data_IF_878189095349
#
_entry.id   IF_878189095349
#
_cell.length_a   1.000
_cell.length_b   1.000
_cell.length_c   1.000
_cell.angle_alpha   90.00
_cell.angle_beta   90.00
_cell.angle_gamma   90.00
#
_symmetry.space_group_name_H-M   'P 1'
#
loop_
_entity.id
_entity.type
_entity.pdbx_description
1 polymer ?
#
# COMPACT_ATOMS: atom_id res chain seq x y z
N UNK A 1 24.79 -11.95 -62.14
CA UNK A 1 23.44 -11.31 -61.78
C UNK A 1 23.04 -12.28 -60.34
N UNK A 2 23.63 -10.71 -59.39
CA UNK A 2 22.94 -10.69 -57.92
C UNK A 2 21.48 -10.33 -57.88
N UNK A 3 20.70 -11.21 -57.60
CA UNK A 3 19.22 -10.85 -57.22
C UNK A 3 19.32 -10.74 -55.51
N UNK A 4 19.41 -9.39 -55.47
CA UNK A 4 19.23 -8.46 -54.20
C UNK A 4 17.63 -8.87 -53.75
N UNK A 5 17.17 -9.34 -52.65
CA UNK A 5 16.36 -9.80 -51.55
C UNK A 5 15.92 -8.25 -51.09
N UNK A 6 14.96 -7.80 -50.86
CA UNK A 6 14.67 -6.36 -50.39
C UNK A 6 13.49 -7.16 -49.13
N UNK A 7 13.96 -7.23 -48.13
CA UNK A 7 13.13 -7.66 -46.53
C UNK A 7 12.10 -6.27 -46.45
N UNK A 8 11.09 -6.83 -46.72
CA UNK A 8 10.07 -5.83 -45.92
C UNK A 8 9.86 -5.91 -44.67
N UNK A 9 10.52 -5.20 -43.31
CA UNK A 9 10.32 -5.31 -42.43
C UNK A 9 8.59 -4.88 -42.19
N UNK A 10 7.80 -5.82 -41.95
CA UNK A 10 6.48 -4.97 -40.99
C UNK A 10 6.41 -4.85 -39.08
N UNK A 11 6.34 -3.26 -39.77
CA UNK A 11 6.42 -3.21 -37.73
C UNK A 11 5.06 -3.40 -37.47
N UNK A 12 4.93 -4.47 -36.88
CA UNK A 12 3.37 -4.92 -35.97
C UNK A 12 3.42 -3.86 -34.54
N UNK A 13 2.27 -2.59 -34.68
CA UNK A 13 2.64 -1.95 -34.17
C UNK A 13 0.99 -2.47 -33.13
N UNK A 14 1.19 -3.66 -32.18
CA UNK A 14 0.09 -3.96 -31.21
C UNK A 14 -0.23 -2.62 -29.93
N UNK A 15 -1.45 -2.06 -30.53
CA UNK A 15 -2.05 -1.28 -29.68
C UNK A 15 -2.14 -1.66 -28.00
N UNK A 16 -1.80 -2.18 -27.08
CA UNK A 16 -2.28 -2.70 -25.55
C UNK A 16 -2.96 -1.56 -25.21
N UNK A 17 -4.49 -1.93 -25.61
CA UNK A 17 -5.44 -1.09 -24.53
C UNK A 17 -5.57 -1.88 -23.20
N UNK A 18 -4.61 -0.68 -22.28
CA UNK A 18 -5.03 -1.29 -21.48
C UNK A 18 -6.24 -0.60 -20.53
N UNK A 19 -6.87 -1.33 -19.98
CA UNK A 19 -8.52 -0.94 -19.38
C UNK A 19 -8.01 -0.82 -17.83
N UNK A 20 -8.01 0.84 -17.89
CA UNK A 20 -8.25 1.29 -16.64
C UNK A 20 -8.74 0.48 -15.46
N UNK A 21 -8.39 0.12 -14.16
CA UNK A 21 -9.55 -0.55 -13.17
C UNK A 21 -10.28 0.68 -12.89
N UNK A 22 -11.35 0.44 -12.84
CA UNK A 22 -12.68 1.38 -12.75
C UNK A 22 -12.66 1.77 -11.44
N UNK A 23 -13.00 2.95 -11.16
CA UNK A 23 -13.20 3.82 -9.83
C UNK A 23 -14.50 2.41 -9.32
N UNK A 24 -13.73 2.23 -8.41
CA UNK A 24 -15.32 1.22 -7.39
C UNK A 24 -15.91 2.25 -6.69
N UNK A 25 -17.08 2.04 -7.05
CA UNK A 25 -18.27 3.23 -6.50
C UNK A 25 -18.24 3.17 -5.02
N UNK A 26 -18.23 3.86 -4.12
CA UNK A 26 -18.52 4.34 -2.50
C UNK A 26 -19.52 3.06 -1.92
N UNK A 27 -19.29 2.07 -1.41
CA UNK A 27 -20.27 1.28 -0.65
C UNK A 27 -20.60 2.44 0.84
N UNK A 28 -21.55 2.42 1.15
CA UNK A 28 -21.97 2.93 1.84
C UNK A 28 -21.67 2.22 3.62
N UNK A 29 -21.21 3.09 4.09
CA UNK A 29 -20.78 2.68 5.47
C UNK A 29 -21.76 2.57 6.45
N UNK A 30 -22.41 1.89 6.89
CA UNK A 30 -23.30 2.04 8.00
C UNK A 30 -22.88 2.31 9.00
N UNK A 31 -23.17 3.43 9.54
CA UNK A 31 -22.96 4.65 10.86
C UNK A 31 -23.51 3.80 12.42
N UNK A 32 -22.86 3.58 13.07
CA UNK A 32 -23.20 3.30 13.91
C UNK A 32 -22.36 3.53 15.33
N UNK A 33 -22.47 5.15 15.03
CA UNK A 33 -21.49 5.75 16.30
C UNK A 33 -22.76 5.59 17.60
N UNK A 34 -22.52 5.06 18.57
CA UNK A 34 -23.34 5.39 19.42
C UNK A 34 -23.53 6.50 19.71
N UNK A 35 -24.55 7.64 19.91
CA UNK A 35 -25.12 8.93 20.20
C UNK A 35 -25.62 8.83 21.78
N UNK A 36 -24.70 8.68 22.81
CA UNK A 36 -25.35 9.09 24.27
C UNK A 36 -23.34 9.40 24.74
N UNK A 37 -23.83 10.51 25.23
CA UNK A 37 -22.63 11.04 26.54
C UNK A 37 -21.84 12.05 25.73
N UNK A 38 -22.68 13.16 25.80
CA UNK A 38 -22.12 14.96 25.80
C UNK A 38 -23.53 15.47 25.86
N UNK A 39 -24.40 15.98 26.36
CA UNK A 39 -24.86 17.18 26.91
C UNK A 39 -24.04 17.88 27.92
N UNK A 40 -22.83 18.91 27.56
CA UNK A 40 -22.37 19.87 28.55
C UNK A 40 -22.95 21.06 27.53
N UNK A 41 -24.01 22.24 28.19
CA UNK A 41 -24.01 23.33 27.50
C UNK A 41 -22.50 23.81 27.68
N UNK A 42 -21.76 24.36 26.65
CA UNK A 42 -20.98 25.93 26.63
C UNK A 42 -21.21 26.23 25.12
N UNK A 43 -21.79 27.44 25.79
CA UNK A 43 -22.05 28.56 24.25
C UNK A 43 -20.24 29.12 24.28
N UNK A 44 -19.77 29.42 23.37
CA UNK A 44 -18.54 30.42 23.07
C UNK A 44 -17.85 29.29 22.91
N UNK A 45 -17.27 28.29 22.09
CA UNK A 45 -15.84 27.73 21.59
C UNK A 45 -15.69 28.44 20.38
N UNK A 46 -14.64 28.67 19.83
CA UNK A 46 -13.83 29.30 18.53
C UNK A 46 -14.07 28.37 17.82
N UNK A 47 -14.20 28.50 16.60
CA UNK A 47 -14.57 28.09 15.19
C UNK A 47 -13.69 26.95 14.93
N UNK A 48 -11.91 27.41 15.27
CA UNK A 48 -10.69 27.07 15.19
C UNK A 48 -10.79 25.37 16.07
N UNK A 49 -10.93 25.46 17.11
CA UNK A 49 -11.36 24.32 17.71
C UNK A 49 -11.58 23.36 18.00
N UNK A 50 -12.93 23.35 16.79
CA UNK A 50 -13.76 21.97 16.36
C UNK A 50 -13.00 21.83 15.42
N UNK A 51 -12.64 22.03 14.56
CA UNK A 51 -11.69 22.20 13.42
C UNK A 51 -10.43 21.22 13.85
N UNK A 52 -9.99 21.57 15.05
CA UNK A 52 -8.54 21.14 15.01
C UNK A 52 -9.78 19.34 16.06
N UNK A 53 -9.91 19.50 16.63
CA UNK A 53 -10.46 18.25 17.40
C UNK A 53 -11.42 17.51 16.23
N UNK A 54 -12.02 17.56 15.69
CA UNK A 54 -12.31 16.62 14.13
C UNK A 54 -11.28 16.49 13.25
N UNK A 55 -10.12 17.21 12.68
CA UNK A 55 -9.05 16.37 12.58
C UNK A 55 -7.92 15.54 13.04
N UNK A 56 -8.04 15.82 14.34
CA UNK A 56 -7.64 15.00 15.58
C UNK A 56 -8.23 13.72 15.81
N UNK A 57 -9.50 13.32 15.57
CA UNK A 57 -9.99 12.41 15.90
C UNK A 57 -9.95 11.28 14.21
N UNK A 58 -10.05 12.30 13.33
CA UNK A 58 -10.19 11.71 11.97
C UNK A 58 -8.83 11.23 11.84
N UNK A 59 -7.28 11.42 12.29
CA UNK A 59 -6.14 10.56 12.25
C UNK A 59 -5.90 10.13 12.71
N UNK A 60 -6.73 9.29 13.89
CA UNK A 60 -6.45 8.35 14.72
C UNK A 60 -7.54 7.15 14.37
N UNK A 61 -7.23 5.48 14.54
CA UNK A 61 -8.27 4.44 14.40
C UNK A 61 -7.33 3.49 14.16
N UNK A 62 -8.24 2.45 14.27
CA UNK A 62 -7.52 0.79 14.64
C UNK A 62 -9.01 -0.17 13.93
N UNK A 63 -8.06 -1.35 13.60
CA UNK A 63 -8.97 -2.03 13.04
C UNK A 63 -8.48 -3.57 13.57
N UNK A 64 -9.52 -4.32 14.03
CA UNK A 64 -9.75 -5.86 14.63
C UNK A 64 -8.57 -6.92 13.68
N UNK A 65 -8.49 -7.55 14.40
CA UNK A 65 -7.37 -8.97 14.01
C UNK A 65 -8.67 -9.43 12.92
N UNK A 66 -8.00 -9.69 11.77
CA UNK A 66 -8.56 -10.59 10.90
C UNK A 66 -7.85 -12.00 9.89
N UNK A 67 -8.12 -12.76 8.93
CA UNK A 67 -7.42 -13.51 8.15
C UNK A 67 -7.85 -12.99 6.70
N UNK A 68 -6.78 -12.81 5.73
CA UNK A 68 -7.39 -12.57 4.22
C UNK A 68 -6.75 -13.93 3.54
N UNK A 69 -8.13 -14.46 2.59
CA UNK A 69 -7.51 -15.30 2.24
C UNK A 69 -6.83 -14.86 0.24
N UNK A 70 -6.48 -15.65 0.15
CA UNK A 70 -5.51 -15.41 -1.61
C UNK A 70 -6.20 -16.80 -2.34
N UNK A 71 -7.03 -15.81 -3.39
CA UNK A 71 -7.51 -17.21 -4.15
C UNK A 71 -6.44 -17.66 -5.30
N UNK A 72 -7.16 -18.81 -5.20
CA UNK A 72 -6.22 -19.94 -6.27
C UNK A 72 -6.68 -19.04 -7.57
N UNK A 73 -5.17 -19.03 -8.67
CA UNK A 73 -5.09 -19.04 -9.85
C UNK A 73 -5.90 -17.54 -9.86
N UNK A 74 -5.99 -16.31 -9.29
CA UNK A 74 -6.13 -14.66 -9.20
C UNK A 74 -5.10 -13.87 -8.65
N UNK A 75 -5.22 -12.73 -9.34
CA UNK A 75 -4.49 -11.31 -8.94
C UNK A 75 -5.55 -10.47 -8.50
N UNK A 76 -4.46 -9.51 -7.85
CA UNK A 76 -5.26 -8.17 -7.56
C UNK A 76 -6.11 -8.47 -6.66
N UNK A 77 -7.14 -7.72 -6.57
CA UNK A 77 -7.80 -7.12 -5.52
C UNK A 77 -9.10 -8.43 -5.60
N UNK A 78 -9.08 -8.53 -6.95
CA UNK A 78 -10.04 -9.96 -6.91
C UNK A 78 -9.82 -11.65 -5.95
N UNK A 79 -8.68 -11.11 -6.44
CA UNK A 79 -7.96 -12.44 -5.75
C UNK A 79 -7.17 -12.21 -4.19
N UNK A 80 -7.88 -11.35 -3.11
CA UNK A 80 -7.35 -11.04 -1.94
C UNK A 80 -8.82 -10.25 -1.26
N UNK A 81 -7.66 -8.88 -1.16
CA UNK A 81 -8.48 -8.02 -0.40
C UNK A 81 -7.61 -6.87 -0.58
N UNK A 82 -8.63 -5.76 -1.17
CA UNK A 82 -8.24 -4.25 -0.78
C UNK A 82 -9.49 -3.54 -0.43
N UNK A 83 -9.25 -3.01 0.83
CA UNK A 83 -10.10 -2.07 1.26
C UNK A 83 -9.10 -0.76 2.12
N UNK A 84 -9.65 0.28 2.59
CA UNK A 84 -8.83 1.63 3.04
C UNK A 84 -10.10 2.18 4.15
N UNK A 85 -9.22 2.43 5.09
CA UNK A 85 -9.97 3.53 6.10
C UNK A 85 -9.42 5.12 5.73
N UNK A 86 -10.80 5.97 5.98
CA UNK A 86 -10.69 7.12 5.48
C UNK A 86 -9.71 8.09 7.06
N UNK A 87 -8.62 8.75 6.32
CA UNK A 87 -8.18 9.47 7.83
C UNK A 87 -7.67 10.91 7.16
N UNK A 88 -7.41 11.59 7.80
CA UNK A 88 -6.44 13.04 7.52
C UNK A 88 -5.32 13.99 8.25
N UNK A 89 -4.30 13.66 7.40
CA UNK A 89 -3.37 13.78 8.24
C UNK A 89 -2.14 15.01 7.23
N UNK A 90 -1.57 16.10 7.66
CA UNK A 90 -0.73 17.04 6.69
C UNK A 90 1.12 16.73 7.58
N UNK A 91 0.53 15.75 8.96
CA UNK A 91 2.32 15.94 9.17
C UNK A 91 3.01 14.39 8.95
N UNK A 92 3.45 14.18 10.23
CA UNK A 92 3.45 12.46 10.28
C UNK A 92 2.49 11.35 10.56
N UNK A 93 2.46 10.54 10.02
CA UNK A 93 1.56 9.49 10.27
C UNK A 93 2.14 8.35 10.02
N UNK A 94 1.84 7.39 11.01
CA UNK A 94 2.68 5.75 11.34
C UNK A 94 0.82 4.85 11.66
N UNK A 95 2.12 3.81 10.90
CA UNK A 95 0.57 2.37 11.31
C UNK A 95 1.57 1.68 11.62
N UNK A 96 0.72 0.70 12.65
CA UNK A 96 1.15 -0.53 13.35
C UNK A 96 0.62 -1.49 12.98
N UNK A 97 0.78 -2.87 12.97
CA UNK A 97 0.29 -4.25 12.86
C UNK A 97 1.01 -5.62 12.84
N UNK A 98 0.30 -5.86 13.15
CA UNK A 98 1.42 -7.57 13.10
C UNK A 98 0.46 -8.40 12.08
N UNK A 99 1.68 -8.83 11.37
CA UNK A 99 1.42 -10.23 10.12
C UNK A 99 1.58 -11.35 10.24
N UNK A 100 0.86 -12.55 9.78
CA UNK A 100 1.85 -13.92 9.82
C UNK A 100 1.13 -14.35 8.54
N UNK A 101 1.93 -15.32 7.81
CA UNK A 101 1.83 -16.00 6.84
C UNK A 101 1.26 -17.38 7.00
N UNK A 102 0.30 -17.64 6.80
CA UNK A 102 -0.19 -19.12 7.50
C UNK A 102 1.18 -20.36 7.09
N UNK A 103 0.88 -21.94 8.17
CA UNK A 103 1.40 -22.41 7.52
C UNK A 103 0.98 -22.87 5.85
N UNK A 104 1.67 -24.05 4.85
CA UNK A 104 0.98 -24.02 3.70
C UNK A 104 1.29 -22.67 2.84
N UNK A 105 1.39 -21.93 3.15
CA UNK A 105 1.39 -20.48 2.04
C UNK A 105 2.67 -20.92 0.82
N UNK A 106 1.61 -20.72 -0.20
CA UNK A 106 2.26 -20.86 -0.96
C UNK A 106 2.85 -19.32 -1.90
N UNK A 107 3.97 -19.54 -1.85
CA UNK A 107 4.57 -17.91 -1.95
C UNK A 107 3.93 -17.29 -2.99
N UNK A 108 4.56 -18.21 -4.25
CA UNK A 108 4.33 -17.65 -5.86
C UNK A 108 5.03 -16.45 -5.89
N UNK A 109 5.39 -16.08 -6.93
CA UNK A 109 6.91 -14.41 -6.72
C UNK A 109 6.68 -13.68 -5.93
N UNK A 110 5.64 -12.92 -5.37
CA UNK A 110 4.96 -12.38 -4.20
C UNK A 110 3.89 -11.57 -4.67
N UNK A 111 3.58 -10.57 -4.07
CA UNK A 111 2.50 -9.75 -3.85
C UNK A 111 2.63 -8.82 -2.95
N UNK A 112 1.34 -7.91 -2.51
CA UNK A 112 1.00 -6.84 -1.69
C UNK A 112 0.76 -7.70 -0.60
N UNK A 113 1.05 -7.18 0.69
CA UNK A 113 0.60 -7.27 1.82
C UNK A 113 0.57 -6.61 3.25
N UNK A 114 -0.31 -6.93 4.08
CA UNK A 114 -0.34 -5.25 5.42
C UNK A 114 -1.32 -4.05 4.73
N UNK A 115 -0.88 -3.55 5.94
CA UNK A 115 -1.46 -2.08 6.25
C UNK A 115 -0.25 -1.02 5.35
N UNK A 116 -0.66 0.08 4.73
CA UNK A 116 -0.34 1.02 4.21
C UNK A 116 -0.76 2.40 4.39
N UNK A 117 0.39 3.25 3.47
CA UNK A 117 -0.44 4.55 3.64
C UNK A 117 -0.80 5.20 2.18
N UNK A 118 -1.81 5.81 2.42
CA UNK A 118 -2.00 6.59 0.66
C UNK A 118 -1.95 8.12 1.03
N UNK A 119 -1.43 8.93 0.28
CA UNK A 119 -1.30 10.16 0.33
C UNK A 119 -1.77 10.32 -1.09
N UNK A 120 -2.62 11.82 -0.95
CA UNK A 120 -3.10 12.64 -1.77
C UNK A 120 -3.93 11.48 -2.97
N UNK A 121 -3.68 11.98 -4.16
CA UNK A 121 -4.24 10.33 -5.21
C UNK A 121 -4.37 9.12 -5.18
N UNK A 122 -3.24 8.93 -4.04
CA UNK A 122 -3.27 7.30 -3.62
C UNK A 122 -2.86 6.73 -4.79
N UNK A 123 -1.54 7.23 -6.03
CA UNK A 123 -0.67 6.25 -6.66
C UNK A 123 -0.60 4.91 -6.53
N UNK A 124 -1.00 4.48 -7.11
CA UNK A 124 -0.62 2.58 -7.34
C UNK A 124 -0.90 1.77 -8.49
N UNK A 125 -0.52 0.73 -8.64
CA UNK A 125 -1.00 0.22 -9.93
C UNK A 125 -0.45 0.05 -11.28
N UNK A 126 0.54 1.17 -11.26
CA UNK A 126 1.72 1.50 -12.19
C UNK A 126 0.91 2.74 -12.79
N UNK A 127 0.27 3.65 -12.18
CA UNK A 127 0.38 5.31 -11.72
C UNK A 127 0.68 5.52 -11.00
N UNK A 128 2.26 6.35 -11.28
CA UNK A 128 3.34 7.04 -10.65
C UNK A 128 2.89 8.44 -10.11
N UNK A 129 3.57 8.80 -9.21
CA UNK A 129 3.73 9.63 -8.53
C UNK A 129 4.41 11.12 -9.22
N UNK A 130 4.07 11.17 -10.51
CA UNK A 130 5.41 12.01 -11.00
C UNK A 130 4.56 13.62 -11.63
N UNK A 131 3.08 13.49 -10.78
CA UNK A 131 2.52 14.78 -11.70
C UNK A 131 2.56 15.55 -9.75
N UNK A 132 3.10 14.85 -9.27
CA UNK A 132 3.01 15.27 -7.72
C UNK A 132 1.93 15.65 -7.33
N UNK A 133 0.94 14.68 -7.18
CA UNK A 133 -0.08 14.51 -6.79
C UNK A 133 -0.84 13.69 -5.21
N UNK A 134 0.17 12.52 -5.21
CA UNK A 134 -0.06 11.85 -4.06
C UNK A 134 1.06 10.46 -4.23
N UNK A 135 1.01 9.49 -3.63
CA UNK A 135 1.85 8.21 -3.65
C UNK A 135 1.25 7.61 -2.47
N UNK A 136 1.75 5.88 -2.12
CA UNK A 136 1.81 5.28 -1.28
C UNK A 136 2.80 4.64 -0.65
N UNK A 137 2.78 4.13 0.85
CA UNK A 137 3.45 3.29 1.33
C UNK A 137 3.03 2.31 1.50
N UNK A 138 3.34 0.79 0.93
CA UNK A 138 3.29 -0.35 1.39
C UNK A 138 4.30 -1.37 1.35
N UNK A 139 3.70 -2.41 2.18
CA UNK A 139 4.97 -3.52 1.87
C UNK A 139 4.33 -4.91 0.74
N UNK A 140 5.13 -5.08 0.03
CA UNK A 140 5.40 -6.24 -0.67
C UNK A 140 6.26 -7.65 0.48
N UNK A 141 5.79 -9.00 -0.20
CA UNK A 141 6.50 -9.79 0.49
C UNK A 141 7.40 -10.11 -1.60
N UNK A 142 7.94 -11.00 -1.52
CA UNK A 142 8.73 -11.58 -2.85
C UNK A 142 9.18 -12.96 -2.62
N UNK A 143 9.29 -14.04 -3.48
CA UNK A 143 10.27 -15.04 -3.33
C UNK A 143 10.95 -14.98 -4.47
N UNK A 144 11.90 -15.29 -4.38
CA UNK A 144 13.06 -14.87 -5.92
C UNK A 144 12.92 -15.65 -6.70
N UNK A 145 12.94 -16.92 -6.19
CA UNK A 145 12.79 -18.44 -7.06
C UNK A 145 11.79 -18.68 -7.51
N UNK A 146 10.61 -17.49 -7.60
CA UNK A 146 9.62 -17.32 -8.41
C UNK A 146 8.12 -18.07 -8.68
N UNK A 147 8.80 -19.48 -8.52
CA UNK A 147 7.70 -20.80 -7.93
C UNK A 147 7.94 -21.63 -7.19
N UNK A 148 6.45 -21.64 -6.84
CA UNK A 148 6.22 -23.15 -6.14
C UNK A 148 6.60 -23.76 -5.02
N UNK A 149 7.79 -22.69 -4.54
CA UNK A 149 8.15 -23.54 -2.84
C UNK A 149 7.04 -23.08 -1.92
N UNK A 150 6.31 -23.95 -1.43
CA UNK A 150 5.56 -24.32 -0.62
C UNK A 150 6.21 -23.87 0.86
N UNK A 151 7.71 -23.93 0.65
CA UNK A 151 8.76 -23.72 1.81
C UNK A 151 9.30 -22.39 2.05
N UNK A 152 8.56 -21.26 0.98
CA UNK A 152 9.14 -20.14 0.74
C UNK A 152 10.86 -19.53 1.15
N UNK A 153 11.71 -20.62 0.36
CA UNK A 153 13.17 -20.75 0.54
C UNK A 153 13.50 -19.24 0.26
N UNK A 154 13.73 -18.15 0.92
CA UNK A 154 14.44 -16.84 0.44
C UNK A 154 13.05 -16.05 0.50
N UNK A 155 12.24 -16.26 1.13
CA UNK A 155 11.37 -15.22 0.95
C UNK A 155 11.30 -14.07 1.69
N UNK A 156 11.09 -12.76 1.39
CA UNK A 156 11.21 -11.65 2.17
C UNK A 156 10.15 -10.51 2.23
N UNK A 157 9.85 -9.72 2.81
CA UNK A 157 9.24 -8.71 3.03
C UNK A 157 10.32 -7.45 2.56
N UNK A 158 10.05 -6.12 1.70
CA UNK A 158 10.42 -5.16 1.37
C UNK A 158 9.85 -4.41 1.07
N UNK A 159 10.09 -2.70 1.16
CA UNK A 159 9.10 -1.24 1.42
C UNK A 159 8.45 -1.59 -0.13
N UNK A 160 7.46 -0.92 -0.62
CA UNK A 160 7.19 -0.89 -1.99
C UNK A 160 6.65 0.45 -1.82
N UNK A 161 6.89 1.95 -2.42
CA UNK A 161 6.54 3.02 -2.32
C UNK A 161 6.57 3.63 -3.78
N UNK A 162 5.46 4.67 -3.89
CA UNK A 162 4.77 5.50 -4.87
C UNK A 162 5.49 6.76 -4.46
N UNK A 163 5.83 7.27 -5.42
CA UNK A 163 6.03 8.92 -4.90
C UNK A 163 6.62 10.25 -5.82
N UNK A 164 7.03 11.34 -5.89
CA UNK A 164 7.17 11.92 -7.01
C UNK A 164 7.73 12.20 -7.41
N UNK A 165 9.55 11.94 -7.24
CA UNK A 165 10.70 11.20 -7.88
C UNK A 165 10.95 9.84 -8.05
N UNK A 166 10.02 8.91 -8.07
CA UNK A 166 10.26 7.76 -8.35
C UNK A 166 10.76 7.55 -9.87
N UNK A 167 12.33 6.65 -10.01
CA UNK A 167 12.77 6.54 -11.16
C UNK A 167 11.85 5.32 -12.04
N UNK A 168 10.59 4.69 -11.93
CA UNK A 168 10.25 3.84 -12.70
C UNK A 168 8.27 4.06 -12.78
N UNK A 169 7.92 3.68 -13.97
CA UNK A 169 6.13 4.05 -13.67
C UNK A 169 5.57 2.53 -12.48
N UNK A 170 6.05 1.88 -11.91
CA UNK A 170 6.04 0.67 -10.56
C UNK A 170 6.54 1.50 -9.71
N UNK A 171 6.15 1.23 -8.51
CA UNK A 171 6.09 1.89 -7.07
C UNK A 171 7.62 1.07 -6.53
N UNK A 172 8.62 2.06 -6.66
CA UNK A 172 9.99 1.66 -6.14
C UNK A 172 10.16 0.51 -4.78
N UNK A 173 10.63 -0.28 -5.36
CA UNK A 173 11.48 -1.38 -4.47
C UNK A 173 12.62 -1.32 -3.72
N UNK A 174 12.71 -0.19 -2.95
CA UNK A 174 14.08 0.32 -1.95
C UNK A 174 14.34 -0.51 -0.78
N UNK A 175 15.06 -0.15 0.27
CA UNK A 175 15.26 -0.32 1.06
C UNK A 175 15.79 -2.28 1.15
N UNK A 176 16.05 -2.30 2.63
CA UNK A 176 16.62 -3.66 2.94
C UNK A 176 15.63 -4.80 2.85
N UNK A 177 15.79 -6.09 2.29
CA UNK A 177 15.12 -7.37 2.58
C UNK A 177 15.05 -7.71 4.24
N UNK A 178 13.98 -8.08 4.38
CA UNK A 178 13.72 -8.40 5.90
C UNK A 178 13.00 -9.86 5.14
N UNK A 179 13.91 -11.33 5.86
CA UNK A 179 13.54 -12.68 4.95
C UNK A 179 12.42 -13.37 6.38
N UNK A 180 11.58 -14.01 6.03
CA UNK A 180 10.66 -14.24 6.34
C UNK A 180 10.13 -15.65 5.97
N UNK A 181 9.21 -16.45 6.85
CA UNK A 181 8.38 -17.70 7.35
C UNK A 181 7.27 -17.64 7.54
N UNK A 182 6.59 -19.15 6.55
CA UNK A 182 5.48 -19.20 7.44
C UNK A 182 4.71 -19.26 8.62
N UNK A 183 3.87 -19.50 9.62
CA UNK A 183 3.73 -19.82 10.73
C UNK A 183 4.46 -18.45 11.92
N UNK A 184 5.24 -17.46 11.24
CA UNK A 184 6.02 -16.81 12.27
C UNK A 184 5.35 -15.57 12.37
N UNK A 185 4.81 -14.65 13.24
CA UNK A 185 4.10 -13.18 13.27
C UNK A 185 5.38 -12.48 13.34
N UNK A 186 5.42 -11.53 12.70
CA UNK A 186 6.08 -10.12 12.18
C UNK A 186 4.88 -8.71 13.00
N UNK A 187 5.88 -8.00 13.70
CA UNK A 187 5.62 -6.84 14.15
C UNK A 187 6.06 -5.93 12.67
N UNK A 188 5.09 -5.41 11.84
CA UNK A 188 5.16 -4.58 10.64
C UNK A 188 5.22 -2.82 11.11
N UNK A 189 5.67 -1.84 11.01
CA UNK A 189 5.58 -0.32 11.09
C UNK A 189 5.81 0.36 9.57
N UNK A 190 4.89 1.19 9.41
CA UNK A 190 5.48 2.09 8.21
C UNK A 190 4.67 3.68 8.66
N UNK A 191 6.43 4.64 8.49
CA UNK A 191 5.49 6.08 8.81
C UNK A 191 6.25 6.92 7.88
N UNK A 192 5.45 7.69 7.98
CA UNK A 192 5.34 9.05 6.78
C UNK A 192 5.77 9.95 6.78
N UNK A 193 6.49 10.91 6.57
CA UNK A 193 6.06 12.49 7.17
C UNK A 193 6.36 13.07 5.27
N UNK A 194 5.01 14.08 5.42
CA UNK A 194 4.80 14.78 4.21
C UNK A 194 5.62 15.72 4.06
N UNK A 195 6.61 15.93 2.90
CA UNK A 195 7.51 17.40 2.63
C UNK A 195 6.29 18.77 2.49
N UNK A 196 7.38 19.60 2.91
CA UNK A 196 6.45 20.98 2.78
C UNK A 196 6.92 21.79 1.69
N UNK A 197 5.71 22.58 1.05
CA UNK A 197 6.21 22.85 -0.50
C UNK A 197 7.01 21.91 -1.90
N UNK A 198 7.71 22.11 -2.19
CA UNK A 198 8.38 21.35 -3.48
C UNK A 198 9.65 20.45 -2.85
N UNK A 199 9.77 20.58 -1.70
CA UNK A 199 11.16 20.49 -0.62
C UNK A 199 11.30 18.95 -0.63
N UNK A 200 12.25 18.16 -0.79
CA UNK A 200 12.87 16.90 -0.45
C UNK A 200 13.54 17.16 0.64
N UNK A 201 11.94 16.87 1.44
CA UNK A 201 12.30 16.98 3.13
C UNK A 201 11.14 16.16 3.83
N UNK A 202 10.20 15.61 3.39
CA UNK A 202 9.59 14.09 3.73
C UNK A 202 10.62 12.93 4.31
N UNK A 203 9.34 11.97 4.35
CA UNK A 203 10.91 10.80 4.73
C UNK A 203 9.32 9.54 4.72
N UNK A 204 10.03 7.95 4.19
CA UNK A 204 9.39 6.92 4.51
C UNK A 204 10.81 6.25 5.41
N UNK A 205 9.64 5.69 6.50
CA UNK A 205 10.47 4.79 7.11
C UNK A 205 9.57 3.11 7.39
N UNK A 206 10.11 1.98 7.65
CA UNK A 206 9.72 0.89 7.90
C UNK A 206 10.63 0.29 8.61
N UNK A 207 9.24 -1.02 9.68
CA UNK A 207 10.39 -1.50 10.57
C UNK A 207 9.67 -2.72 10.60
N UNK A 208 10.50 -3.98 10.82
CA UNK A 208 9.75 -5.48 10.63
C UNK A 208 10.82 -5.88 12.24
N UNK A 209 9.92 -6.00 13.31
CA UNK A 209 10.15 -6.33 14.80
C UNK A 209 11.17 -5.65 15.02
N UNK A 210 10.91 -4.04 15.01
CA UNK A 210 11.71 -3.45 15.73
C UNK A 210 13.22 -2.74 14.66
N UNK A 211 13.43 -3.88 13.47
CA UNK A 211 14.11 -3.70 12.81
C UNK A 211 14.13 -2.43 11.67
N UNK A 212 14.48 -1.29 11.61
CA UNK A 212 14.72 -0.50 10.65
C UNK A 212 15.12 -1.34 9.19
N UNK A 213 14.35 -1.48 8.17
CA UNK A 213 14.58 -1.64 6.69
C UNK A 213 14.38 -0.82 6.18
N UNK A 214 13.96 0.72 6.04
CA UNK A 214 13.83 1.60 5.69
C UNK A 214 14.12 3.01 5.87
N UNK A 215 14.82 3.68 5.60
CA UNK A 215 15.13 5.55 6.31
C UNK A 215 15.09 6.03 5.54
N UNK A 216 14.15 6.56 4.29
CA UNK A 216 14.68 7.36 3.21
C UNK A 216 14.09 8.46 3.07
N UNK A 217 14.39 9.60 2.88
CA UNK A 217 14.00 10.91 2.92
C UNK A 217 13.57 11.19 1.41
N UNK A 218 12.35 11.86 1.19
CA UNK A 218 11.63 12.01 -0.20
C UNK A 218 10.99 12.92 -0.12
N UNK A 219 10.47 13.19 -1.74
CA UNK A 219 9.50 14.07 -1.66
C UNK A 219 7.85 13.49 -2.52
N UNK A 220 7.26 13.96 -1.70
CA UNK A 220 5.84 12.89 -1.58
C UNK A 220 4.80 13.69 -3.14
N UNK A 221 4.94 14.89 -2.72
CA UNK A 221 3.91 15.34 -3.28
C UNK A 221 4.35 16.99 -3.95
N UNK A 222 4.43 17.68 -4.90
CA UNK A 222 4.38 19.16 -4.87
C UNK A 222 3.04 20.39 -5.37
N UNK A 223 1.93 19.65 -5.24
CA UNK A 223 0.45 19.97 -5.06
C UNK A 223 0.41 20.25 -3.81
N UNK A 224 0.10 21.46 -3.19
CA UNK A 224 -0.44 21.39 -2.06
C UNK A 224 -1.70 20.96 -1.57
N UNK A 225 -2.82 21.09 -2.51
CA UNK A 225 -4.39 20.42 -2.14
C UNK A 225 -4.31 19.30 -2.11
N UNK A 226 -3.33 18.29 -2.46
CA UNK A 226 -2.86 16.92 -2.47
C UNK A 226 -2.15 16.99 -1.11
N UNK A 227 -1.49 17.24 -0.11
CA UNK A 227 -0.59 16.92 1.03
C UNK A 227 -1.39 16.76 1.79
N UNK A 228 -1.58 15.75 2.11
CA UNK A 228 -3.03 14.89 2.80
C UNK A 228 -2.03 13.34 2.75
N UNK A 229 -1.92 12.51 4.17
CA UNK A 229 -2.19 11.16 4.17
C UNK A 229 -4.07 11.44 4.21
N UNK A 230 -4.73 10.59 3.67
CA UNK A 230 -6.16 10.62 3.27
C UNK A 230 -6.55 9.26 3.62
N UNK A 231 -6.01 7.95 3.47
CA UNK A 231 -6.26 6.69 3.35
C UNK A 231 -5.00 5.58 4.96
N UNK A 232 -5.39 5.08 5.08
CA UNK A 232 -4.89 3.87 5.82
C UNK A 232 -5.43 2.93 4.80
N UNK A 233 -4.84 2.04 3.89
CA UNK A 233 -5.42 1.09 3.15
C UNK A 233 -4.81 -0.46 4.11
N UNK A 234 -5.26 -1.60 3.57
CA UNK A 234 -5.36 -3.16 3.82
C UNK A 234 -5.21 -3.75 2.24
N UNK A 235 -3.94 -3.60 1.59
CA UNK A 235 -3.91 -4.04 0.79
C UNK A 235 -3.48 -5.95 0.83
N UNK A 236 -3.67 -6.64 -0.02
CA UNK A 236 -3.76 -8.45 0.41
C UNK A 236 -3.80 -9.17 -0.88
N UNK A 237 -3.06 -9.07 -1.98
CA UNK A 237 -3.29 -9.68 -2.83
C UNK A 237 -1.97 -10.76 -3.59
N UNK A 238 -1.95 -12.09 -4.23
CA UNK A 238 -0.58 -11.98 -5.37
C UNK A 238 -0.89 -10.80 -6.63
N UNK A 239 0.17 -10.47 -6.86
CA UNK A 239 0.44 -9.36 -7.60
C UNK A 239 1.63 -8.91 -8.39
N UNK A 240 2.20 -8.73 -9.62
CA UNK A 240 1.60 -8.02 -10.58
C UNK A 240 0.59 -8.51 -11.53
N UNK A 241 1.02 -8.43 -13.56
CA UNK A 241 0.02 -8.65 -13.78
C UNK A 241 -0.16 -10.08 -14.74
N UNK A 242 1.41 -10.57 -14.63
CA UNK A 242 1.74 -11.66 -15.35
C UNK A 242 1.38 -13.20 -14.76
N UNK A 243 1.17 -14.25 -15.45
CA UNK A 243 0.67 -15.89 -14.90
C UNK A 243 1.43 -15.88 -13.98
N UNK A 244 3.04 -15.99 -13.81
CA UNK A 244 3.71 -16.40 -12.72
C UNK A 244 3.51 -15.61 -11.66
N UNK A 245 3.01 -14.59 -11.27
CA UNK A 245 2.65 -14.48 -10.08
C UNK A 245 1.43 -15.12 -9.55
N UNK A 246 0.35 -16.02 -10.28
CA UNK A 246 -0.28 -16.92 -9.76
C UNK A 246 0.41 -17.93 -8.69
N UNK A 247 -1.06 -18.41 -7.91
CA UNK A 247 -0.75 -19.61 -7.42
C UNK A 247 -1.73 -20.80 -7.58
N UNK A 248 -1.21 -22.29 -7.89
CA UNK A 248 -2.73 -23.17 -7.86
C UNK A 248 -3.07 -23.62 -7.18
N UNK A 249 -3.21 -23.23 -5.81
CA UNK A 249 -3.83 -23.12 -4.31
C UNK A 249 -3.86 -22.14 -3.70
N UNK A 250 -5.43 -22.08 -3.05
CA UNK A 250 -5.21 -21.05 -1.96
C UNK A 250 -4.53 -20.85 -0.99
N UNK A 251 -4.11 -19.73 -0.71
CA UNK A 251 -3.38 -19.60 0.68
C UNK A 251 -3.89 -18.35 1.63
N UNK A 252 -3.30 -18.12 2.86
CA UNK A 252 -3.78 -17.05 3.53
C UNK A 252 -3.09 -16.29 4.65
N UNK A 253 -3.24 -15.06 4.85
CA UNK A 253 -2.69 -14.46 5.77
C UNK A 253 -3.27 -13.67 7.13
N UNK A 254 -2.84 -14.12 7.82
CA UNK A 254 -3.27 -13.47 9.08
C UNK A 254 -2.82 -12.25 9.82
N UNK A 255 -3.54 -10.89 10.10
CA UNK A 255 -2.90 -9.75 10.70
C UNK A 255 -3.92 -9.95 12.18
N UNK A 256 -3.24 -9.65 13.09
CA UNK A 256 -3.24 -9.40 14.42
C UNK A 256 -4.40 -7.69 14.37
N UNK A 257 -4.23 -6.84 15.63
CA UNK A 257 -5.13 -5.93 15.53
C UNK A 257 -4.26 -4.70 14.71
N UNK A 258 -4.39 -3.64 14.23
CA UNK A 258 -3.87 -2.83 13.85
C UNK A 258 -4.05 -1.26 14.44
N UNK A 259 -3.10 -0.42 14.45
CA UNK A 259 -3.16 1.06 15.12
C UNK A 259 -2.88 1.96 14.08
N UNK A 260 -3.18 2.84 14.05
CA UNK A 260 -2.73 4.35 13.50
C UNK A 260 -2.44 5.50 13.97
N UNK A 261 -2.09 6.72 13.79
CA UNK A 261 -2.24 8.12 14.42
C UNK A 261 -1.47 8.87 13.89
N UNK A 262 -2.19 10.26 13.84
CA UNK A 262 -1.05 11.03 13.21
C UNK A 262 -0.29 11.53 14.55
N UNK A 263 1.74 11.96 14.50
CA UNK A 263 2.40 12.85 15.26
C UNK A 263 2.36 14.10 15.23
#
# INVERSE_FOLDING_TARGET
MKKILKLTSMLFITALVFNSCEKEENLDVPQSVNKDVIQSKNKDTPESTKKDAASLVAALGSAGARTITLKTNTLTCPGGLCTSYGVWSEGVYTVWFTMKFNSGFYWSRGGKCGYGILIGDQNTGGDPGWDGNGGSARFMWYCPNGSNTSKGSGAYLQPYVYYKDQPGQYGNDFGKKYYIQEGVTYNCQISVKLNTGSNTNGYVKYYVNGTEILNQTIRWVTNDSKRNVNAVSLHTFRGGSQEYWKAPVTSSIYYGSASWDAQ
#
